data_IF_519733941443
#
_entry.id   IF_519733941443
#
_cell.length_a   1.000
_cell.length_b   1.000
_cell.length_c   1.000
_cell.angle_alpha   90.00
_cell.angle_beta   90.00
_cell.angle_gamma   90.00
#
_symmetry.space_group_name_H-M   'P 1'
#
loop_
_entity.id
_entity.type
_entity.pdbx_description
1 polymer ?
#
# COMPACT_ATOMS: atom_id res chain seq x y z
N UNK A 1 0.71 -13.03 -13.13
CA UNK A 1 1.17 -12.99 -14.48
C UNK A 1 0.36 -13.78 -15.66
N UNK A 2 -0.37 -13.31 -16.64
CA UNK A 2 -1.30 -13.97 -17.82
C UNK A 2 -0.33 -14.05 -19.18
N UNK A 3 -0.18 -14.47 -19.27
CA UNK A 3 0.15 -14.81 -20.91
C UNK A 3 -0.52 -15.40 -22.08
N UNK A 4 -0.71 -14.32 -22.62
CA UNK A 4 -2.17 -14.21 -23.63
C UNK A 4 -1.34 -14.02 -25.29
N UNK A 5 -2.54 -14.55 -26.30
CA UNK A 5 -1.71 -13.70 -27.87
C UNK A 5 -1.69 -12.41 -27.62
N UNK A 6 -1.68 -11.47 -26.49
CA UNK A 6 -1.11 -10.10 -26.87
C UNK A 6 -0.26 -9.73 -25.70
N UNK A 7 0.56 -10.79 -25.30
CA UNK A 7 1.59 -10.81 -24.62
C UNK A 7 1.63 -10.89 -22.71
N UNK A 8 2.62 -10.95 -22.41
CA UNK A 8 1.94 -10.92 -20.40
C UNK A 8 1.14 -9.57 -20.47
N UNK A 9 0.43 -10.29 -19.29
CA UNK A 9 -0.14 -8.83 -18.50
C UNK A 9 -0.61 -9.29 -17.20
N UNK A 10 -0.29 -8.58 -16.07
CA UNK A 10 -0.21 -8.50 -14.54
C UNK A 10 -2.11 -7.98 -14.41
N UNK A 11 -2.61 -9.39 -13.74
CA UNK A 11 -3.70 -9.02 -13.13
C UNK A 11 -3.64 -9.31 -11.95
N UNK A 12 -4.36 -8.08 -10.97
CA UNK A 12 -4.36 -7.75 -9.80
C UNK A 12 -6.03 -8.12 -9.13
N UNK A 13 -6.53 -8.86 -9.71
CA UNK A 13 -7.80 -9.00 -9.18
C UNK A 13 -8.09 -10.65 -9.74
N UNK A 14 -8.35 -11.72 -8.90
CA UNK A 14 -8.40 -12.83 -9.68
C UNK A 14 -9.79 -13.72 -9.04
N UNK A 15 -10.72 -14.66 -9.49
CA UNK A 15 -11.70 -14.94 -8.84
C UNK A 15 -12.08 -16.48 -9.26
N UNK A 16 -11.99 -17.09 -8.58
CA UNK A 16 -11.92 -18.76 -8.59
C UNK A 16 -13.77 -19.15 -8.17
N UNK A 17 -13.91 -19.25 -9.09
CA UNK A 17 -15.79 -20.20 -9.00
C UNK A 17 -16.02 -21.95 -8.93
N UNK A 18 -15.60 -22.46 -8.24
CA UNK A 18 -16.20 -24.06 -8.00
C UNK A 18 -17.60 -24.20 -7.69
N UNK A 19 -18.11 -25.34 -8.43
CA UNK A 19 -19.80 -25.71 -8.15
C UNK A 19 -19.36 -27.35 -8.40
N UNK A 20 -19.03 -28.06 -7.18
CA UNK A 20 -18.84 -29.26 -7.75
C UNK A 20 -20.33 -29.87 -7.91
N UNK A 21 -20.69 -31.24 -8.60
CA UNK A 21 -21.73 -31.49 -8.57
C UNK A 21 -22.72 -31.90 -7.55
N UNK A 22 -22.07 -32.11 -5.82
CA UNK A 22 -23.05 -32.24 -5.45
C UNK A 22 -23.55 -31.00 -4.46
N UNK A 23 -23.38 -30.07 -5.30
CA UNK A 23 -24.03 -28.86 -4.66
C UNK A 23 -25.64 -28.61 -5.32
N UNK A 24 -25.57 -29.27 -6.40
CA UNK A 24 -27.04 -29.37 -6.79
C UNK A 24 -27.99 -31.24 -6.54
N UNK A 25 -26.86 -31.94 -5.66
CA UNK A 25 -27.51 -33.19 -5.06
C UNK A 25 -27.22 -33.98 -6.45
N UNK A 26 -26.22 -33.63 -7.34
CA UNK A 26 -25.87 -34.22 -8.53
C UNK A 26 -24.45 -35.37 -8.12
N UNK A 27 -24.65 -36.29 -9.13
CA UNK A 27 -23.40 -36.91 -8.65
C UNK A 27 -22.26 -37.20 -9.60
N UNK A 28 -21.04 -36.79 -10.05
CA UNK A 28 -20.48 -36.84 -11.02
C UNK A 28 -18.49 -36.58 -10.03
N UNK A 29 -17.74 -36.53 -11.56
CA UNK A 29 -16.56 -36.54 -11.46
C UNK A 29 -16.19 -35.08 -10.87
N UNK A 30 -15.71 -34.80 -9.80
CA UNK A 30 -15.25 -33.39 -9.18
C UNK A 30 -13.86 -33.46 -9.82
N UNK A 31 -13.12 -32.51 -10.65
CA UNK A 31 -11.65 -31.75 -10.99
C UNK A 31 -11.97 -30.81 -11.70
N UNK A 32 -11.27 -30.26 -13.03
CA UNK A 32 -10.90 -28.87 -13.30
C UNK A 32 -12.54 -28.19 -13.83
N UNK A 33 -12.69 -26.71 -13.66
CA UNK A 33 -13.93 -26.40 -13.82
C UNK A 33 -14.24 -26.48 -14.89
N UNK A 34 -15.69 -26.62 -15.56
CA UNK A 34 -15.85 -26.95 -16.75
C UNK A 34 -16.57 -25.16 -17.56
N UNK A 35 -16.75 -25.33 -18.55
CA UNK A 35 -17.74 -24.11 -19.20
C UNK A 35 -18.43 -23.50 -18.72
N UNK A 36 -19.29 -23.58 -18.02
CA UNK A 36 -20.42 -23.40 -17.05
C UNK A 36 -19.63 -23.05 -15.69
N UNK A 37 -19.00 -22.99 -15.35
CA UNK A 37 -18.13 -22.71 -14.10
C UNK A 37 -17.03 -21.39 -14.24
N UNK A 38 -16.69 -22.08 -15.68
CA UNK A 38 -15.60 -20.78 -16.06
C UNK A 38 -16.43 -19.22 -16.60
N UNK A 39 -17.80 -19.81 -17.32
CA UNK A 39 -18.60 -18.76 -17.15
C UNK A 39 -19.62 -17.63 -16.21
N UNK A 40 -19.97 -18.70 -14.86
CA UNK A 40 -19.88 -17.89 -14.00
C UNK A 40 -19.00 -17.21 -13.22
N UNK A 41 -18.07 -17.70 -13.00
CA UNK A 41 -16.52 -16.86 -12.48
C UNK A 41 -16.30 -15.73 -13.02
N UNK A 42 -16.06 -15.94 -14.61
CA UNK A 42 -16.14 -14.45 -15.24
C UNK A 42 -17.52 -13.35 -15.02
N UNK A 43 -18.29 -13.51 -15.39
CA UNK A 43 -19.35 -12.61 -15.03
C UNK A 43 -19.31 -12.13 -13.61
N UNK A 44 -19.09 -12.69 -12.69
CA UNK A 44 -18.98 -12.47 -10.96
C UNK A 44 -17.86 -12.01 -11.24
N UNK A 45 -16.38 -11.78 -11.75
CA UNK A 45 -15.46 -11.25 -12.30
C UNK A 45 -15.37 -9.88 -12.07
N UNK A 46 -16.52 -10.07 -13.08
CA UNK A 46 -17.60 -8.83 -13.95
C UNK A 46 -17.68 -7.73 -13.43
N UNK A 47 -18.78 -8.49 -12.34
CA UNK A 47 -19.10 -7.63 -11.78
C UNK A 47 -18.66 -6.42 -10.48
N UNK A 48 -17.63 -7.32 -9.92
CA UNK A 48 -16.97 -6.78 -9.00
C UNK A 48 -15.76 -5.89 -9.95
N UNK A 49 -15.39 -6.40 -10.81
CA UNK A 49 -14.15 -4.95 -11.15
C UNK A 49 -14.18 -3.88 -11.48
N UNK A 50 -15.41 -3.71 -11.71
CA UNK A 50 -15.95 -2.23 -11.83
C UNK A 50 -15.64 -0.96 -10.64
N UNK A 51 -15.79 -2.02 -9.79
CA UNK A 51 -15.67 -1.68 -8.16
C UNK A 51 -14.48 -1.34 -7.19
N UNK A 52 -13.57 -2.18 -7.94
CA UNK A 52 -12.33 -1.92 -7.23
C UNK A 52 -11.23 -0.48 -6.91
N UNK A 53 -10.73 -0.96 -6.13
CA UNK A 53 -10.29 0.69 -6.05
C UNK A 53 -8.43 0.62 -6.87
N UNK A 54 -8.08 1.93 -7.21
CA UNK A 54 -6.79 2.07 -8.14
C UNK A 54 -5.80 1.21 -7.47
N UNK A 55 -4.61 1.04 -7.95
CA UNK A 55 -3.43 0.43 -7.95
C UNK A 55 -2.72 1.40 -6.80
N UNK A 56 -2.63 2.42 -6.84
CA UNK A 56 -2.47 4.11 -6.22
C UNK A 56 -2.99 3.35 -4.72
N UNK A 57 -4.01 3.51 -4.51
CA UNK A 57 -5.29 3.09 -3.46
C UNK A 57 -5.20 1.74 -2.69
N UNK A 58 -4.62 0.74 -3.59
CA UNK A 58 -4.46 -0.30 -2.70
C UNK A 58 -3.82 -1.63 -3.92
N UNK A 59 -2.21 -1.46 -3.08
CA UNK A 59 -1.39 -2.46 -3.66
C UNK A 59 -1.67 -3.66 -3.63
N UNK A 60 -2.27 -4.37 -3.13
CA UNK A 60 -2.50 -6.10 -3.01
C UNK A 60 -2.94 -6.45 -4.75
N UNK A 61 -2.76 -7.56 -4.61
CA UNK A 61 -3.34 -8.58 -4.99
C UNK A 61 -4.36 -9.49 -4.36
N UNK A 62 -5.80 -9.20 -4.82
CA UNK A 62 -7.15 -9.65 -4.39
C UNK A 62 -7.16 -11.53 -5.30
N UNK A 63 -7.29 -11.92 -4.67
CA UNK A 63 -7.90 -13.31 -5.08
C UNK A 63 -9.20 -13.65 -4.35
N UNK A 64 -10.38 -13.64 -4.37
CA UNK A 64 -11.54 -14.08 -4.31
C UNK A 64 -12.10 -15.64 -5.07
N UNK A 65 -12.39 -16.38 -3.83
CA UNK A 65 -12.44 -17.91 -3.96
C UNK A 65 -14.38 -18.35 -3.76
N UNK A 66 -14.52 -18.59 -4.32
CA UNK A 66 -16.19 -18.98 -4.43
C UNK A 66 -16.61 -20.47 -4.70
N UNK A 67 -16.84 -20.86 -3.50
CA UNK A 67 -16.93 -22.31 -2.79
C UNK A 67 -18.48 -22.83 -3.48
N UNK A 68 -18.84 -23.45 -4.00
CA UNK A 68 -20.48 -23.27 -4.30
C UNK A 68 -20.81 -25.27 -3.60
N UNK A 69 -21.49 -24.96 -1.96
CA UNK A 69 -21.70 -25.75 -1.41
C UNK A 69 -23.18 -26.70 -1.63
N UNK A 70 -23.95 -25.66 -1.44
CA UNK A 70 -25.73 -25.98 -2.07
C UNK A 70 -26.18 -24.60 -2.78
N UNK A 71 -26.79 -25.11 -3.39
CA UNK A 71 -27.26 -24.11 -4.62
C UNK A 71 -29.22 -24.49 -5.41
N UNK A 72 -29.50 -23.87 -4.99
CA UNK A 72 -30.84 -23.81 -6.01
C UNK A 72 -31.80 -22.41 -6.26
N UNK A 73 -30.85 -22.15 -7.29
CA UNK A 73 -30.93 -20.54 -7.81
C UNK A 73 -29.96 -20.19 -8.58
N UNK A 74 -29.37 -18.74 -8.70
CA UNK A 74 -28.02 -17.96 -8.87
C UNK A 74 -27.10 -18.11 -7.93
N UNK A 75 -26.66 -19.22 -7.90
CA UNK A 75 -24.99 -19.52 -7.20
C UNK A 75 -24.17 -18.09 -8.07
N UNK A 76 -23.90 -18.02 -9.24
CA UNK A 76 -23.03 -16.90 -9.59
C UNK A 76 -23.56 -15.43 -8.90
N UNK A 77 -24.68 -15.27 -8.88
CA UNK A 77 -25.03 -14.15 -8.45
C UNK A 77 -24.89 -13.79 -6.60
N UNK A 78 -25.00 -15.00 -5.92
CA UNK A 78 -24.31 -15.34 -4.63
C UNK A 78 -23.28 -15.05 -4.65
N UNK A 79 -22.38 -15.50 -5.66
CA UNK A 79 -20.88 -15.33 -5.63
C UNK A 79 -20.50 -13.94 -5.40
N UNK A 80 -21.47 -12.77 -6.48
CA UNK A 80 -21.46 -11.35 -6.58
C UNK A 80 -21.37 -10.75 -5.08
N UNK A 81 -22.72 -11.04 -4.33
CA UNK A 81 -22.77 -10.58 -2.93
C UNK A 81 -21.73 -10.65 -2.80
N UNK A 82 -21.64 -11.92 -2.43
CA UNK A 82 -20.81 -13.06 -1.00
C UNK A 82 -19.47 -12.50 -1.86
N UNK A 83 -18.38 -11.99 -2.82
CA UNK A 83 -17.25 -11.90 -3.11
C UNK A 83 -17.16 -10.34 -2.59
N UNK A 84 -18.49 -9.51 -3.12
CA UNK A 84 -18.46 -7.98 -2.21
C UNK A 84 -18.38 -7.88 -1.05
N UNK A 85 -19.12 -8.88 -0.39
CA UNK A 85 -18.75 -8.62 1.57
C UNK A 85 -18.01 -9.23 2.02
N UNK A 86 -17.10 -10.30 1.22
CA UNK A 86 -15.70 -10.57 1.33
C UNK A 86 -14.46 -9.43 1.31
N UNK A 87 -14.73 -8.82 0.19
CA UNK A 87 -13.87 -8.13 0.16
C UNK A 87 -13.91 -6.74 1.30
N UNK A 88 -15.16 -6.43 1.10
CA UNK A 88 -15.01 -5.02 2.37
C UNK A 88 -14.79 -5.92 3.85
N UNK A 89 -15.14 -7.40 3.99
CA UNK A 89 -14.58 -7.62 5.52
C UNK A 89 -12.96 -7.46 5.51
N UNK A 90 -12.08 -8.35 4.01
CA UNK A 90 -10.95 -7.63 3.79
C UNK A 90 -10.21 -6.53 4.35
N UNK A 91 -11.34 -5.53 4.10
CA UNK A 91 -10.69 -4.37 4.39
C UNK A 91 -10.23 -3.70 2.84
N UNK A 92 -10.70 -4.37 1.88
CA UNK A 92 -10.67 -3.50 0.14
C UNK A 92 -11.54 -2.50 0.61
N UNK A 93 -10.65 -1.05 -0.01
CA UNK A 93 -11.96 -0.01 -0.65
C UNK A 93 -12.55 -0.04 -1.48
N UNK A 94 -13.33 -0.93 -1.98
CA UNK A 94 -14.43 -0.81 -2.77
C UNK A 94 -15.27 0.49 -2.70
N UNK A 95 -15.29 0.83 -4.44
CA UNK A 95 -16.32 2.19 -4.95
C UNK A 95 -17.43 2.22 -4.25
N UNK A 96 -17.77 0.69 -4.53
CA UNK A 96 -19.27 1.14 -4.16
C UNK A 96 -19.87 -0.62 -3.63
N UNK A 97 -20.95 -0.78 -3.00
CA UNK A 97 -21.37 -2.27 -3.37
C UNK A 97 -21.75 -2.81 -4.21
N UNK A 98 -21.71 -3.89 -4.68
CA UNK A 98 -22.01 -4.69 -6.23
C UNK A 98 -23.61 -5.51 -5.51
N UNK A 99 -24.44 -5.77 -5.65
CA UNK A 99 -25.23 -7.30 -5.56
C UNK A 99 -25.69 -7.40 -6.73
N UNK A 100 -26.20 -8.82 -7.20
CA UNK A 100 -26.22 -9.44 -8.36
C UNK A 100 -27.90 -10.11 -7.88
N UNK A 101 -28.77 -10.39 -9.14
CA UNK A 101 -29.89 -10.93 -8.93
C UNK A 101 -30.27 -11.61 -10.08
N UNK A 102 -30.91 -13.28 -10.19
CA UNK A 102 -31.49 -13.45 -11.12
C UNK A 102 -33.05 -13.35 -11.67
N UNK A 103 -32.90 -13.41 -12.78
CA UNK A 103 -34.36 -12.95 -13.43
C UNK A 103 -34.84 -13.66 -14.01
N UNK A 104 -36.00 -13.99 -14.12
CA UNK A 104 -36.86 -14.99 -15.56
C UNK A 104 -37.94 -14.20 -16.36
N UNK A 105 -38.38 -15.47 -17.16
CA UNK A 105 -39.25 -14.86 -17.87
C UNK A 105 -40.11 -15.75 -18.07
N UNK A 106 -41.74 -15.88 -18.04
CA UNK A 106 -42.53 -16.63 -18.71
C UNK A 106 -43.40 -16.10 -19.67
N UNK A 107 -43.53 -16.46 -20.51
CA UNK A 107 -44.24 -15.57 -21.74
C UNK A 107 -45.28 -16.20 -22.95
N UNK A 108 -46.74 -16.64 -22.42
CA UNK A 108 -47.80 -17.15 -23.88
C UNK A 108 -48.54 -16.06 -24.68
N UNK A 109 -47.75 -16.41 -25.57
CA UNK A 109 -48.87 -15.63 -26.94
C UNK A 109 -47.94 -13.79 -26.22
N UNK A 110 -48.87 -13.18 -26.08
CA UNK A 110 -48.76 -11.59 -26.28
C UNK A 110 -49.03 -11.40 -23.92
N UNK A 111 -48.93 -12.40 -23.36
CA UNK A 111 -48.75 -12.20 -22.38
C UNK A 111 -47.11 -12.62 -21.79
N UNK A 112 -46.92 -11.88 -20.45
CA UNK A 112 -45.74 -12.02 -19.87
C UNK A 112 -45.96 -12.18 -18.58
N UNK A 113 -45.07 -12.68 -17.88
CA UNK A 113 -44.72 -12.40 -16.35
C UNK A 113 -43.37 -12.62 -16.28
N UNK A 114 -42.39 -11.38 -15.52
CA UNK A 114 -41.11 -11.47 -15.16
C UNK A 114 -41.20 -12.05 -13.94
N UNK A 115 -39.75 -12.86 -12.92
CA UNK A 115 -39.75 -13.33 -11.71
C UNK A 115 -38.57 -12.86 -11.78
N UNK A 116 -38.40 -12.38 -10.23
CA UNK A 116 -37.54 -11.98 -9.58
C UNK A 116 -36.63 -13.18 -8.57
N UNK A 117 -35.77 -13.56 -8.04
CA UNK A 117 -34.60 -14.27 -7.65
C UNK A 117 -35.12 -15.54 -7.92
N UNK A 118 -34.86 -15.92 -9.49
CA UNK A 118 -35.45 -17.74 -9.51
C UNK A 118 -35.22 -18.94 -9.28
N UNK A 119 -35.97 -19.65 -8.70
CA UNK A 119 -35.29 -21.05 -8.30
C UNK A 119 -34.59 -21.91 -10.01
N UNK A 120 -34.05 -23.03 -9.71
CA UNK A 120 -34.14 -23.79 -10.92
C UNK A 120 -34.14 -23.93 -11.82
N UNK A 121 -35.24 -24.43 -11.07
CA UNK A 121 -37.14 -24.89 -11.75
C UNK A 121 -37.73 -23.86 -12.49
N UNK A 122 -37.68 -22.64 -11.91
CA UNK A 122 -38.11 -21.30 -13.12
C UNK A 122 -36.71 -21.31 -13.74
N UNK A 123 -35.53 -21.52 -13.89
CA UNK A 123 -34.55 -20.94 -14.54
C UNK A 123 -34.87 -21.59 -16.04
N UNK A 124 -35.07 -23.60 -15.43
CA UNK A 124 -34.84 -24.65 -16.36
C UNK A 124 -36.41 -24.25 -17.42
N UNK A 125 -37.25 -24.05 -16.44
CA UNK A 125 -38.62 -24.21 -17.12
C UNK A 125 -39.38 -22.52 -18.16
N UNK A 126 -38.67 -21.98 -17.68
CA UNK A 126 -38.70 -20.50 -18.51
C UNK A 126 -38.44 -20.28 -19.73
N UNK A 127 -38.85 -19.13 -20.09
CA UNK A 127 -38.21 -18.76 -21.77
C UNK A 127 -37.61 -17.54 -21.99
N UNK A 128 -37.07 -17.28 -20.72
CA UNK A 128 -35.36 -16.70 -21.01
C UNK A 128 -34.47 -16.55 -19.04
N UNK A 129 -34.08 -16.54 -19.15
CA UNK A 129 -33.20 -15.88 -17.61
C UNK A 129 -32.18 -14.82 -17.95
N UNK A 130 -32.29 -13.56 -17.20
CA UNK A 130 -31.12 -12.61 -17.12
C UNK A 130 -30.62 -13.09 -15.69
N UNK A 131 -29.41 -12.65 -15.56
CA UNK A 131 -28.45 -12.18 -14.26
C UNK A 131 -28.14 -10.78 -14.60
N UNK A 132 -28.41 -9.92 -13.31
CA UNK A 132 -27.96 -8.57 -13.44
C UNK A 132 -27.69 -7.95 -12.30
N UNK A 133 -26.01 -7.29 -12.65
CA UNK A 133 -25.22 -7.20 -11.17
C UNK A 133 -25.15 -5.49 -11.36
N UNK A 134 -24.57 -4.94 -9.97
CA UNK A 134 -24.79 -3.86 -10.12
C UNK A 134 -24.56 -3.19 -8.62
N UNK A 135 -24.31 -1.61 -8.46
CA UNK A 135 -24.29 -0.82 -8.10
C UNK A 135 -25.65 0.07 -7.42
N UNK A 136 -25.99 1.21 -7.36
CA UNK A 136 -27.05 1.57 -6.70
C UNK A 136 -27.02 2.85 -7.69
N UNK A 137 -25.85 3.17 -8.56
CA UNK A 137 -26.00 3.91 -9.31
C UNK A 137 -26.45 3.33 -10.63
N UNK A 138 -25.99 1.78 -11.32
CA UNK A 138 -25.64 1.32 -12.46
C UNK A 138 -25.40 -0.04 -12.13
N UNK A 139 -25.42 -0.64 -13.51
CA UNK A 139 -25.34 -2.21 -13.64
C UNK A 139 -23.70 -2.25 -14.24
N UNK A 140 -23.23 -3.17 -13.66
CA UNK A 140 -21.90 -3.35 -13.73
C UNK A 140 -21.43 -4.61 -14.49
N UNK A 141 -22.19 -5.46 -14.79
CA UNK A 141 -22.39 -6.71 -15.58
C UNK A 141 -24.02 -7.52 -15.83
N UNK A 142 -24.13 -7.93 -16.77
CA UNK A 142 -25.42 -8.87 -17.22
C UNK A 142 -24.94 -9.81 -18.40
N UNK A 143 -25.43 -10.61 -17.91
CA UNK A 143 -25.94 -12.04 -18.71
C UNK A 143 -27.23 -12.84 -18.98
N UNK A 144 -27.72 -12.71 -19.90
CA UNK A 144 -29.07 -13.25 -20.51
C UNK A 144 -28.33 -14.37 -21.44
N UNK A 145 -30.15 -14.99 -21.42
CA UNK A 145 -30.19 -16.44 -21.98
C UNK A 145 -31.65 -16.88 -22.43
N UNK A 146 -31.75 -16.65 -23.50
CA UNK A 146 -32.81 -16.15 -24.56
C UNK A 146 -33.57 -17.82 -24.85
N UNK A 147 -34.54 -18.24 -24.54
CA UNK A 147 -34.68 -19.74 -24.44
C UNK A 147 -35.92 -20.05 -25.92
N UNK A 148 -36.44 -18.79 -26.64
CA UNK A 148 -37.38 -18.38 -27.64
C UNK A 148 -36.74 -17.52 -28.54
N UNK A 149 -37.75 -17.53 -29.66
CA UNK A 149 -37.33 -16.65 -30.91
C UNK A 149 -36.79 -15.23 -30.63
N UNK A 150 -37.40 -14.71 -29.27
CA UNK A 150 -37.12 -13.07 -29.20
C UNK A 150 -37.86 -12.32 -28.44
N UNK A 151 -37.47 -11.60 -27.55
CA UNK A 151 -38.11 -10.83 -26.84
C UNK A 151 -38.36 -9.45 -27.23
N UNK A 152 -39.56 -8.40 -26.89
CA UNK A 152 -39.61 -7.16 -27.02
C UNK A 152 -38.47 -6.04 -26.61
N UNK A 153 -38.35 -5.06 -27.04
CA UNK A 153 -38.20 -3.90 -25.95
C UNK A 153 -38.74 -3.54 -24.84
N UNK A 154 -40.29 -3.64 -24.83
CA UNK A 154 -40.99 -3.89 -24.05
C UNK A 154 -40.96 -4.29 -22.55
N UNK A 155 -41.00 -6.04 -22.91
CA UNK A 155 -40.53 -7.22 -21.93
C UNK A 155 -39.24 -6.45 -21.40
N UNK A 156 -37.87 -5.98 -22.04
CA UNK A 156 -36.48 -5.99 -21.65
C UNK A 156 -36.80 -4.91 -20.67
N UNK A 157 -37.50 -3.80 -20.87
CA UNK A 157 -37.54 -1.91 -19.94
C UNK A 157 -38.30 -3.07 -18.73
N UNK A 158 -39.34 -3.79 -18.83
CA UNK A 158 -40.35 -4.28 -17.65
C UNK A 158 -39.10 -5.06 -16.58
N UNK A 159 -38.72 -6.02 -17.16
CA UNK A 159 -37.76 -7.15 -16.68
C UNK A 159 -35.87 -6.13 -15.86
N UNK A 160 -35.95 -5.39 -17.02
CA UNK A 160 -34.65 -4.56 -15.80
C UNK A 160 -34.88 -3.56 -15.21
N UNK A 161 -36.27 -2.85 -14.77
CA UNK A 161 -36.71 -1.90 -13.63
C UNK A 161 -37.21 -2.87 -12.47
N UNK A 162 -37.87 -4.33 -13.19
CA UNK A 162 -37.82 -5.62 -11.60
C UNK A 162 -36.67 -5.98 -11.24
N UNK A 163 -35.50 -6.27 -12.50
CA UNK A 163 -34.33 -6.41 -11.85
C UNK A 163 -33.43 -5.36 -10.71
N UNK A 164 -34.00 -4.09 -10.85
CA UNK A 164 -33.17 -3.01 -10.05
C UNK A 164 -34.14 -2.68 -8.96
N UNK A 165 -35.44 -3.05 -8.69
CA UNK A 165 -35.71 -3.27 -7.46
C UNK A 165 -35.44 -4.72 -6.76
N UNK A 166 -35.11 -5.76 -7.17
CA UNK A 166 -34.37 -6.89 -6.47
C UNK A 166 -32.97 -6.93 -6.20
N UNK A 167 -32.30 -5.68 -7.15
CA UNK A 167 -31.19 -5.49 -6.61
C UNK A 167 -30.69 -4.49 -5.56
N UNK A 168 -32.00 -3.51 -5.51
CA UNK A 168 -31.95 -3.04 -4.44
C UNK A 168 -32.20 -3.60 -3.20
N UNK A 169 -33.34 -4.17 -3.06
CA UNK A 169 -33.28 -4.79 -1.78
C UNK A 169 -32.41 -5.52 -1.68
N UNK A 170 -31.39 -5.94 -2.11
CA UNK A 170 -30.31 -6.87 -1.64
C UNK A 170 -29.61 -5.95 -1.25
N UNK A 171 -29.01 -5.09 -1.95
CA UNK A 171 -27.82 -4.27 -1.56
C UNK A 171 -28.40 -3.75 -0.50
N UNK A 172 -29.96 -3.38 0.31
CA UNK A 172 -30.00 -2.69 1.25
C UNK A 172 -29.98 -4.20 2.48
N UNK A 173 -30.04 -5.34 1.99
CA UNK A 173 -29.25 -6.60 3.08
C UNK A 173 -28.09 -6.74 3.13
N UNK A 174 -27.52 -6.28 2.19
CA UNK A 174 -25.34 -6.31 2.28
C UNK A 174 -25.09 -4.96 3.36
N UNK A 175 -26.34 -4.10 3.06
CA UNK A 175 -25.90 -2.95 3.83
C UNK A 175 -26.02 -3.21 5.38
N UNK A 176 -27.08 -3.27 6.12
CA UNK A 176 -27.16 -4.55 7.00
C UNK A 176 -26.26 -4.92 7.42
N UNK A 177 -25.59 -6.23 6.60
CA UNK A 177 -24.55 -6.73 7.33
C UNK A 177 -23.02 -6.24 7.30
N UNK A 178 -23.17 -5.31 6.49
CA UNK A 178 -21.45 -4.33 6.25
C UNK A 178 -21.72 -3.05 5.96
N UNK A 179 -21.35 -2.27 7.32
CA UNK A 179 -21.59 -0.77 7.04
C UNK A 179 -20.29 -0.33 6.08
N UNK A 180 -18.88 -1.10 5.62
CA UNK A 180 -18.24 -0.80 4.68
C UNK A 180 -17.16 -1.39 4.55
N UNK A 181 -15.91 -1.18 4.10
CA UNK A 181 -14.73 -1.86 4.14
C UNK A 181 -14.48 -1.41 5.75
N UNK A 182 -13.46 -2.64 6.25
CA UNK A 182 -12.82 -2.63 7.19
C UNK A 182 -11.57 -1.70 7.61
N UNK A 183 -11.71 -0.88 8.58
CA UNK A 183 -10.45 -0.09 8.35
C UNK A 183 -8.85 -0.76 8.85
N UNK A 184 -9.61 -2.13 9.33
CA UNK A 184 -8.05 -2.58 9.84
C UNK A 184 -8.26 -3.86 8.92
N UNK A 185 -6.63 -4.14 8.55
CA UNK A 185 -6.30 -5.68 7.68
C UNK A 185 -6.41 -6.51 9.03
N UNK A 186 -6.61 -7.75 8.59
CA UNK A 186 -6.25 -8.71 9.11
C UNK A 186 -4.90 -8.94 10.04
N UNK A 187 -4.48 -9.21 11.08
CA UNK A 187 -3.75 -9.48 11.73
C UNK A 187 -3.17 -10.57 10.59
N UNK A 188 -3.43 -11.29 10.28
CA UNK A 188 -2.38 -12.35 9.11
C UNK A 188 -2.72 -12.14 8.01
N UNK A 189 -2.87 -10.58 6.99
CA UNK A 189 -2.54 -10.16 6.06
C UNK A 189 -1.02 -9.98 5.96
N UNK A 190 -0.18 -10.02 5.04
CA UNK A 190 0.70 -8.74 4.88
C UNK A 190 0.82 -7.61 4.55
N UNK A 191 1.31 -6.81 5.44
CA UNK A 191 1.04 -5.03 5.75
C UNK A 191 2.41 -4.94 4.17
N UNK A 192 1.79 -3.98 3.48
CA UNK A 192 2.41 -3.15 2.46
C UNK A 192 3.21 -1.80 2.89
N UNK A 193 4.01 -1.34 2.94
CA UNK A 193 4.73 -0.19 3.02
C UNK A 193 5.51 0.51 1.93
N UNK A 194 5.11 1.45 1.10
CA UNK A 194 5.90 2.03 -0.11
C UNK A 194 6.06 2.72 0.15
N UNK A 195 7.41 3.41 -0.10
CA UNK A 195 8.28 4.68 0.28
C UNK A 195 9.26 5.30 -1.39
N UNK A 196 9.92 6.45 -1.09
CA UNK A 196 10.65 6.93 -2.39
C UNK A 196 11.86 6.78 -1.32
N UNK A 197 12.77 6.32 -1.96
CA UNK A 197 14.44 6.77 -1.65
C UNK A 197 14.95 7.50 -3.05
N UNK A 198 16.41 7.87 -2.77
CA UNK A 198 16.74 9.06 -4.09
C UNK A 198 17.20 7.47 -4.44
N UNK A 199 17.39 7.86 -6.47
CA UNK A 199 17.45 6.40 -7.33
C UNK A 199 18.50 6.43 -7.41
N UNK A 200 19.66 7.57 -6.85
CA UNK A 200 20.74 7.27 -7.03
C UNK A 200 21.91 6.98 -5.82
N UNK A 201 20.98 5.88 -5.06
CA UNK A 201 21.09 5.04 -3.42
C UNK A 201 20.97 3.66 -4.25
N UNK A 202 20.16 3.61 -5.43
CA UNK A 202 19.33 2.11 -4.74
C UNK A 202 20.55 1.18 -5.41
N UNK A 203 21.41 1.51 -5.80
CA UNK A 203 22.75 0.53 -5.69
C UNK A 203 23.40 0.58 -4.09
N UNK A 204 23.26 1.45 -3.32
CA UNK A 204 23.91 1.29 -2.28
C UNK A 204 22.85 0.30 -1.04
N UNK A 205 21.89 0.23 -1.67
CA UNK A 205 20.78 -0.44 -0.97
C UNK A 205 20.63 -1.90 -1.27
N UNK A 206 20.96 -2.15 -2.76
CA UNK A 206 21.10 -3.40 -2.95
C UNK A 206 22.31 -3.83 -2.89
N UNK A 207 23.29 -3.23 -2.65
CA UNK A 207 24.55 -3.64 -2.31
C UNK A 207 25.39 -4.22 -3.72
N UNK A 208 26.41 -4.78 -3.52
CA UNK A 208 27.34 -5.71 -4.50
C UNK A 208 26.87 -6.36 -4.95
N UNK A 209 26.25 -7.35 -5.87
CA UNK A 209 25.86 -8.40 -6.67
C UNK A 209 24.46 -8.60 -5.50
N UNK A 210 23.86 -7.55 -4.74
CA UNK A 210 22.21 -8.05 -4.28
C UNK A 210 22.87 -8.54 -2.76
N UNK A 211 23.81 -8.22 -1.93
CA UNK A 211 24.65 -9.17 -0.57
C UNK A 211 23.73 -8.43 0.31
N UNK A 212 23.41 -6.86 0.37
CA UNK A 212 22.77 -6.40 1.36
C UNK A 212 21.21 -6.45 1.11
N UNK A 213 20.82 -6.09 0.32
CA UNK A 213 19.34 -6.73 0.39
C UNK A 213 18.43 -7.77 0.72
N UNK A 214 19.46 -8.85 0.32
CA UNK A 214 19.43 -10.64 0.67
C UNK A 214 19.72 -10.49 1.98
N UNK A 215 20.96 -9.92 2.72
CA UNK A 215 20.78 -10.07 4.70
C UNK A 215 20.13 -9.59 5.11
N UNK A 216 19.69 -8.03 4.32
CA UNK A 216 17.98 -7.53 4.82
C UNK A 216 16.82 -8.37 5.04
N UNK A 217 16.17 -8.86 3.69
CA UNK A 217 15.63 -9.80 3.95
C UNK A 217 15.36 -10.69 4.87
N UNK A 218 16.79 -11.60 4.77
CA UNK A 218 16.88 -12.62 5.58
C UNK A 218 16.50 -12.15 7.18
N UNK A 219 17.37 -10.90 7.77
CA UNK A 219 16.94 -10.85 8.68
C UNK A 219 15.96 -10.60 9.57
N UNK A 220 15.19 -9.45 8.50
CA UNK A 220 13.99 -9.41 8.99
C UNK A 220 12.59 -9.64 8.66
N UNK A 221 13.10 -11.13 7.87
CA UNK A 221 11.76 -11.98 7.93
C UNK A 221 11.02 -11.00 6.63
N UNK A 222 11.29 -10.18 6.03
CA UNK A 222 10.12 -9.38 5.30
C UNK A 222 10.67 -9.37 3.21
N UNK A 223 9.85 -9.04 2.69
CA UNK A 223 10.21 -8.97 1.25
C UNK A 223 10.17 -7.35 0.95
N UNK A 224 11.23 -7.21 0.28
CA UNK A 224 11.93 -5.87 0.28
C UNK A 224 12.34 -5.76 -1.96
N UNK A 225 10.83 -5.26 -2.50
CA UNK A 225 11.28 -4.79 -4.02
C UNK A 225 11.22 -3.39 -4.13
N UNK A 226 12.87 -3.39 -4.57
CA UNK A 226 13.29 -1.74 -5.28
C UNK A 226 12.58 -1.29 -6.71
N UNK A 227 12.53 -0.13 -7.14
CA UNK A 227 11.58 -0.53 -8.60
C UNK A 227 12.77 0.69 -8.64
N UNK A 228 13.12 0.87 -10.26
CA UNK A 228 14.25 1.80 -11.20
C UNK A 228 13.50 3.35 -10.76
N UNK A 229 12.69 3.75 -10.36
CA UNK A 229 12.24 4.86 -9.99
C UNK A 229 12.61 5.15 -8.30
N UNK A 230 13.19 4.17 -7.82
CA UNK A 230 13.51 4.65 -6.05
C UNK A 230 12.26 4.51 -5.38
N UNK A 231 11.32 3.88 -6.07
CA UNK A 231 9.66 3.42 -4.79
C UNK A 231 10.71 1.93 -4.28
N UNK A 232 10.85 1.68 -3.02
CA UNK A 232 10.62 1.13 -2.18
C UNK A 232 9.21 0.40 -1.32
N UNK A 233 8.63 -0.95 -2.26
CA UNK A 233 7.90 -1.78 -1.39
C UNK A 233 8.53 -2.64 -0.08
N UNK A 234 7.98 -2.78 0.88
CA UNK A 234 8.37 -4.01 1.77
C UNK A 234 7.11 -4.51 2.44
N UNK A 235 7.11 -6.11 2.14
CA UNK A 235 5.67 -6.84 2.62
C UNK A 235 6.25 -7.45 3.61
N UNK A 236 5.80 -7.30 4.70
CA UNK A 236 5.72 -7.91 5.82
C UNK A 236 4.19 -8.54 6.84
N UNK A 237 4.66 -9.64 7.18
CA UNK A 237 2.90 -9.80 8.19
C UNK A 237 3.28 -9.79 9.78
N UNK A 238 4.53 -9.63 10.07
CA UNK A 238 4.88 -8.86 11.15
C UNK A 238 5.39 -7.42 11.08
N UNK A 239 4.36 -6.08 11.77
CA UNK A 239 4.72 -4.88 11.89
C UNK A 239 6.12 -4.38 12.21
N UNK A 240 6.63 -4.85 13.42
CA UNK A 240 7.40 -4.60 13.73
C UNK A 240 8.59 -5.00 13.00
N UNK A 241 9.06 -5.98 12.02
CA UNK A 241 9.75 -6.40 10.77
C UNK A 241 9.95 -5.66 9.89
N UNK A 242 8.68 -5.39 9.80
CA UNK A 242 8.26 -4.17 8.17
C UNK A 242 9.12 -2.84 8.53
N UNK A 243 8.72 -2.34 10.16
CA UNK A 243 9.07 -1.29 10.55
C UNK A 243 10.75 -1.13 10.21
N UNK A 244 11.13 -2.22 10.68
CA UNK A 244 12.41 -2.00 10.83
C UNK A 244 13.67 -2.49 9.75
N UNK A 245 12.66 -2.71 8.50
CA UNK A 245 12.85 -2.98 7.52
C UNK A 245 13.38 -1.83 6.68
N UNK A 246 12.04 -0.99 6.76
CA UNK A 246 11.69 0.70 6.78
C UNK A 246 13.19 1.31 7.07
N UNK A 247 13.35 1.24 8.30
CA UNK A 247 14.29 2.04 9.30
C UNK A 247 15.87 1.89 8.14
N UNK A 248 16.61 0.49 8.30
CA UNK A 248 17.27 0.08 7.73
C UNK A 248 17.69 0.56 6.36
N UNK A 249 16.73 0.34 5.81
CA UNK A 249 16.86 0.87 3.85
C UNK A 249 16.71 2.14 3.94
N UNK A 250 15.97 3.08 4.77
CA UNK A 250 15.97 4.11 4.93
C UNK A 250 17.31 5.12 5.35
N UNK A 251 18.25 4.29 6.67
CA UNK A 251 19.68 4.70 6.70
C UNK A 251 20.48 4.58 5.61
N UNK A 252 20.35 3.17 4.92
CA UNK A 252 21.21 2.72 3.94
C UNK A 252 21.28 4.09 2.35
N UNK A 253 19.93 4.18 2.19
CA UNK A 253 19.27 5.43 1.24
C UNK A 253 19.81 6.78 1.57
N UNK A 254 20.18 7.04 3.24
CA UNK A 254 20.35 8.59 3.19
C UNK A 254 21.89 9.46 3.05
N UNK A 255 21.17 10.60 2.41
CA UNK A 255 22.65 11.02 2.14
C UNK A 255 22.24 12.40 3.11
N UNK A 256 23.95 12.87 3.53
CA UNK A 256 24.69 13.66 4.37
C UNK A 256 24.03 15.22 3.47
N UNK A 257 23.37 15.80 4.67
CA UNK A 257 23.56 17.31 3.84
C UNK A 257 23.96 18.20 4.68
N UNK A 258 24.87 19.22 3.80
CA UNK A 258 25.47 20.24 4.14
C UNK A 258 24.37 21.32 5.11
N UNK A 259 25.47 21.77 6.18
CA UNK A 259 24.27 22.62 7.53
C UNK A 259 23.64 21.82 8.46
N UNK A 260 23.34 20.58 8.01
CA UNK A 260 22.61 19.63 9.30
C UNK A 260 23.30 19.00 10.19
N UNK A 261 22.77 18.83 11.20
CA UNK A 261 23.53 18.15 12.77
C UNK A 261 23.00 16.73 12.73
N UNK A 262 24.56 16.16 13.04
CA UNK A 262 24.27 14.28 13.08
C UNK A 262 25.04 14.20 14.33
N UNK A 263 24.32 12.83 14.63
CA UNK A 263 25.44 12.19 16.08
C UNK A 263 25.59 11.37 15.13
N UNK A 264 27.76 11.81 15.41
CA UNK A 264 28.47 10.62 14.73
C UNK A 264 29.12 9.56 15.32
N UNK A 265 29.80 8.61 15.62
CA UNK A 265 29.96 7.80 15.70
C UNK A 265 32.03 8.46 15.80
N UNK A 266 32.95 8.55 16.56
CA UNK A 266 34.66 8.59 16.47
C UNK A 266 34.71 7.34 15.76
N UNK A 267 35.23 6.91 15.10
CA UNK A 267 35.62 5.77 14.56
C UNK A 267 37.24 5.85 15.05
N UNK A 268 37.98 7.07 14.62
CA UNK A 268 39.49 6.61 14.60
C UNK A 268 39.83 8.20 14.46
N UNK A 269 40.90 8.19 15.63
CA UNK A 269 41.71 9.68 16.24
C UNK A 269 43.30 9.66 15.21
N UNK A 270 42.93 10.93 14.47
CA UNK A 270 44.64 11.40 13.57
C UNK A 270 44.85 12.39 14.17
N UNK A 271 46.31 12.82 14.34
CA UNK A 271 46.81 14.15 14.67
C UNK A 271 46.55 15.48 14.33
N UNK A 272 45.67 14.92 13.12
CA UNK A 272 45.09 16.41 12.76
C UNK A 272 43.71 16.68 12.82
N UNK A 273 42.75 15.35 13.77
CA UNK A 273 41.36 15.48 13.78
C UNK A 273 40.53 13.79 13.71
N UNK A 274 39.46 13.96 13.70
CA UNK A 274 39.33 12.88 14.32
C UNK A 274 38.23 12.25 12.87
N UNK A 275 38.42 11.29 12.42
CA UNK A 275 37.18 10.25 11.93
C UNK A 275 35.89 10.20 12.43
N UNK A 276 34.68 10.92 11.67
CA UNK A 276 33.50 10.51 12.66
C UNK A 276 32.27 9.79 11.56
N UNK A 277 31.76 8.73 11.60
CA UNK A 277 30.95 8.05 10.92
C UNK A 277 29.55 8.76 11.28
N UNK A 278 29.00 9.76 10.33
CA UNK A 278 27.74 10.31 10.63
C UNK A 278 26.61 9.65 9.64
N UNK A 279 26.54 8.74 8.91
CA UNK A 279 25.32 7.58 8.33
C UNK A 279 26.22 6.16 8.23
N UNK A 280 25.74 5.17 8.27
CA UNK A 280 26.15 3.88 7.84
C UNK A 280 26.83 3.97 6.94
N UNK A 281 28.28 3.53 6.85
CA UNK A 281 28.83 3.83 5.00
C UNK A 281 29.51 5.16 5.01
N UNK A 282 29.46 5.98 5.78
CA UNK A 282 29.57 7.81 5.63
C UNK A 282 30.50 8.56 6.70
N UNK A 283 31.55 8.55 6.30
CA UNK A 283 32.39 9.37 7.48
C UNK A 283 32.85 10.65 6.98
N UNK A 284 32.85 11.17 7.69
CA UNK A 284 32.99 12.57 7.65
C UNK A 284 34.70 13.00 8.87
N UNK A 285 35.06 14.09 8.20
CA UNK A 285 36.59 14.39 8.88
C UNK A 285 36.27 15.93 9.84
N UNK A 286 36.80 15.49 10.66
CA UNK A 286 36.59 16.60 12.16
C UNK A 286 37.84 17.08 12.01
N UNK A 287 38.24 18.17 12.02
CA UNK A 287 39.34 18.51 11.74
C UNK A 287 39.57 18.91 13.12
N UNK A 288 41.14 19.40 13.62
CA UNK A 288 41.19 19.98 14.93
C UNK A 288 40.73 20.84 15.11
N UNK A 289 40.64 22.15 13.87
CA UNK A 289 40.26 23.48 14.34
C UNK A 289 38.95 23.06 14.74
N UNK A 290 38.07 22.76 14.01
CA UNK A 290 36.38 22.21 13.98
C UNK A 290 35.90 21.58 15.53
N UNK A 291 36.91 21.35 16.53
CA UNK A 291 36.13 20.58 18.31
C UNK A 291 36.05 21.99 18.81
N UNK A 292 36.51 22.90 19.00
CA UNK A 292 36.35 23.71 20.05
C UNK A 292 37.23 25.35 19.34
N UNK A 293 36.31 25.88 20.35
CA UNK A 293 36.78 27.69 20.23
C UNK A 293 37.98 27.77 20.28
N UNK A 294 38.36 27.28 21.29
CA UNK A 294 39.96 27.07 22.06
C UNK A 294 41.04 26.10 21.33
N UNK A 295 42.42 26.58 21.48
CA UNK A 295 43.66 26.19 20.86
C UNK A 295 43.44 24.54 20.84
N UNK A 296 43.01 23.42 20.30
CA UNK A 296 43.44 22.08 20.40
C UNK A 296 44.84 21.60 20.60
N UNK A 297 45.67 21.12 21.06
CA UNK A 297 46.58 20.95 21.11
C UNK A 297 46.83 19.24 20.55
N UNK A 298 45.86 18.25 21.42
CA UNK A 298 45.84 17.19 20.83
C UNK A 298 44.41 16.49 20.70
N UNK A 299 44.06 15.97 19.53
CA UNK A 299 42.57 15.47 19.46
C UNK A 299 42.35 14.44 20.89
N UNK A 300 42.76 13.71 21.37
CA UNK A 300 42.85 12.58 22.31
C UNK A 300 42.37 13.32 23.74
N UNK A 301 42.76 14.50 23.84
CA UNK A 301 42.17 15.28 25.18
C UNK A 301 40.76 15.70 24.86
N UNK A 302 39.92 15.86 23.85
CA UNK A 302 38.86 15.91 23.55
C UNK A 302 37.70 14.64 23.75
N UNK A 303 38.24 14.06 22.59
CA UNK A 303 37.55 13.19 21.72
C UNK A 303 38.31 11.44 22.18
N UNK A 304 37.61 10.26 22.05
CA UNK A 304 37.89 9.11 22.18
C UNK A 304 37.66 8.37 21.31
N UNK A 305 38.23 7.38 20.57
CA UNK A 305 37.93 5.87 19.88
C UNK A 305 36.14 5.33 20.16
N UNK A 306 35.62 5.86 19.23
CA UNK A 306 33.86 4.64 20.11
C UNK A 306 32.82 5.46 20.73
N UNK A 307 33.39 7.16 20.85
CA UNK A 307 32.46 8.13 21.61
C UNK A 307 31.25 8.51 20.39
N UNK A 308 30.21 9.00 21.05
CA UNK A 308 28.91 9.53 20.23
C UNK A 308 29.26 11.10 20.55
N UNK A 309 29.17 12.12 19.63
CA UNK A 309 29.62 13.55 18.99
C UNK A 309 28.79 13.81 18.33
N UNK A 310 28.07 15.01 18.74
CA UNK A 310 27.04 15.65 17.84
C UNK A 310 28.30 16.46 16.78
N UNK A 311 27.76 16.54 15.51
CA UNK A 311 28.54 17.27 14.68
C UNK A 311 28.03 17.71 13.61
N UNK A 312 28.23 19.52 12.74
CA UNK A 312 27.29 19.46 12.10
C UNK A 312 28.40 19.68 10.96
N UNK A 313 27.66 19.35 9.40
CA UNK A 313 28.08 19.13 8.62
C UNK A 313 28.44 20.57 7.46
N UNK A 314 29.89 21.17 7.24
CA UNK A 314 29.82 22.35 6.85
C UNK A 314 30.01 21.59 5.44
N UNK A 315 30.57 21.40 4.53
CA UNK A 315 31.08 20.91 3.23
C UNK A 315 30.88 19.54 2.85
N UNK A 316 30.77 19.24 2.04
CA UNK A 316 30.46 18.35 0.74
C UNK A 316 31.52 17.66 0.10
N UNK A 317 32.55 17.75 -0.59
CA UNK A 317 33.47 17.97 -1.61
C UNK A 317 33.62 17.49 -2.97
N UNK A 318 33.92 18.09 -4.40
CA UNK A 318 33.39 16.80 -5.04
C UNK A 318 33.90 15.70 -5.22
N UNK A 319 34.76 15.17 -4.38
CA UNK A 319 34.93 13.49 -4.15
C UNK A 319 34.48 12.84 -3.26
N UNK A 320 32.96 13.80 -2.63
CA UNK A 320 32.12 12.81 -1.18
C UNK A 320 32.62 13.06 -0.34
N UNK A 321 33.80 13.83 0.35
CA UNK A 321 34.49 13.67 1.27
C UNK A 321 33.77 15.00 2.62
N UNK A 322 32.96 14.53 3.19
CA UNK A 322 32.83 15.45 4.43
C UNK A 322 33.32 16.13 5.57
N UNK A 323 33.49 17.47 5.37
CA UNK A 323 33.66 18.06 6.44
C UNK A 323 32.70 18.37 7.84
N UNK A 324 33.25 17.99 8.14
CA UNK A 324 32.56 18.29 10.02
C UNK A 324 32.88 19.39 11.22
N UNK A 325 32.14 19.47 11.99
CA UNK A 325 32.42 20.81 12.75
C UNK A 325 31.43 20.44 14.12
N UNK A 326 32.27 20.62 15.39
CA UNK A 326 31.49 20.72 16.94
C UNK A 326 31.56 21.95 16.84
N UNK A 327 32.73 22.71 16.84
CA UNK A 327 32.61 23.81 16.94
C UNK A 327 31.58 25.06 16.63
N UNK A 328 30.57 24.32 15.40
CA UNK A 328 29.42 25.27 14.50
C UNK A 328 28.29 25.02 15.68
N UNK A 329 28.49 24.18 16.74
CA UNK A 329 27.38 23.83 17.73
C UNK A 329 27.64 24.73 18.79
N UNK A 330 28.70 24.87 19.27
CA UNK A 330 28.87 26.11 20.51
C UNK A 330 28.84 27.29 20.16
N UNK A 331 28.21 28.06 21.05
CA UNK A 331 27.88 29.81 21.07
C UNK A 331 29.41 30.57 21.71
N UNK A 332 30.30 31.42 20.87
CA UNK A 332 31.10 32.26 20.46
C UNK A 332 31.32 32.30 22.24
N UNK A 333 32.25 32.28 23.26
CA UNK A 333 32.37 33.23 24.11
C UNK A 333 32.70 34.25 24.48
N UNK A 334 31.13 35.41 24.31
CA UNK A 334 31.13 36.73 23.89
C UNK A 334 32.56 37.49 24.56
N UNK A 335 33.18 37.95 24.45
CA UNK A 335 34.40 38.42 24.96
C UNK A 335 33.85 39.96 26.18
N UNK A 336 33.90 39.20 27.31
CA UNK A 336 33.50 39.98 28.22
C UNK A 336 34.45 41.49 29.04
N UNK A 337 35.21 41.59 27.35
CA UNK A 337 36.94 42.59 27.99
C UNK A 337 36.12 44.16 26.96
N UNK A 338 35.05 44.51 27.27
CA UNK A 338 34.28 45.64 26.85
C UNK A 338 33.61 46.82 27.48
N UNK A 339 33.17 45.94 28.70
CA UNK A 339 31.89 47.01 29.77
C UNK A 339 32.93 46.97 30.57
N UNK A 340 34.15 46.53 31.01
CA UNK A 340 35.20 47.38 32.63
C UNK A 340 35.75 48.83 32.15
N UNK A 341 35.79 49.22 30.81
CA UNK A 341 36.70 50.38 30.41
C UNK A 341 35.33 51.40 30.09
N UNK A 342 34.18 51.35 29.89
CA UNK A 342 33.06 52.33 30.21
C UNK A 342 32.68 52.99 31.23
N UNK A 343 33.02 52.05 32.68
CA UNK A 343 32.37 52.51 33.28
C UNK A 343 33.03 53.30 34.80
N UNK A 344 33.68 53.54 34.15
CA UNK A 344 34.87 54.44 35.05
C UNK A 344 35.27 56.16 34.58
N UNK A 345 34.38 56.08 33.63
CA UNK A 345 34.32 57.62 33.08
C UNK A 345 33.29 58.19 33.35
N UNK A 346 32.31 58.39 34.18
CA UNK A 346 31.79 58.99 34.53
C UNK A 346 31.05 58.79 35.91
N UNK A 347 32.34 59.63 36.55
CA UNK A 347 32.46 59.46 38.23
C UNK A 347 33.30 61.11 38.41
N UNK A 348 32.70 62.03 38.35
CA UNK A 348 33.41 63.61 39.22
C UNK A 348 32.53 64.33 38.73
N UNK A 349 31.60 64.65 40.23
CA UNK A 349 30.74 66.02 40.13
C UNK A 349 31.74 67.07 41.53
N UNK A 350 31.47 68.03 40.76
CA UNK A 350 31.37 69.65 41.80
C UNK A 350 31.91 70.50 40.80
N UNK A 351 31.45 71.38 39.89
CA UNK A 351 31.86 73.13 40.93
C UNK A 351 30.11 73.77 40.47
N UNK A 352 29.52 74.26 41.24
CA UNK A 352 28.94 75.70 41.84
C UNK A 352 29.07 76.55 40.94
N UNK A 353 28.42 77.17 40.87
CA UNK A 353 28.31 78.88 40.96
C UNK A 353 28.08 80.10 39.52
N UNK A 354 26.92 80.32 39.64
CA UNK A 354 26.39 81.63 39.36
C UNK A 354 24.33 81.82 38.80
#
# INVERSE_FOLDING_TARGET
>A
IVDGLTGEQRERFMLHYNMPPFATGETGRVGSPKRREIGHGRLAKRALTAVLPNEEDFQYTMRVVSEICESNGSSSMASVCGGCLSLLDAGVPLKDFVAGVAMGLIKEGNKFAVLTDILGDEDHLGDMDFKVAGTDHGVTALQMDIKIEGISKEIMQVALAQAKEGRMHILGKMHEAVEGPKTELSPYAPRLVSFKINPDKIRDVIGKGGAVIRALTEETGTQINIEDDGTVTIASVDEAAGAEARRRVEELAATVEVGKVYEGKVQRLLDFGAIVQVLPGRDGLLHISQIAHERVNQVSDYLKEGQTVRVKVLEIDDKDRIRLSMKALIEKPEHKEKKEEAAQQEGNPDIIKG
#
